data_IF_237879990405
#
_entry.id   IF_237879990405
#
_cell.length_a   1.000
_cell.length_b   1.000
_cell.length_c   1.000
_cell.angle_alpha   90.00
_cell.angle_beta   90.00
_cell.angle_gamma   90.00
#
_symmetry.space_group_name_H-M   'P 1'
#
loop_
_entity.id
_entity.type
_entity.pdbx_description
1 polymer ?
#
# COMPACT_ATOMS: atom_id res chain seq x y z
N UNK A 1 -10.60 -17.64 49.38
CA UNK A 1 -11.91 -16.63 49.10
C UNK A 1 -11.83 -14.86 48.64
N UNK A 2 -10.29 -15.08 48.80
CA UNK A 2 -10.00 -13.44 48.61
C UNK A 2 -9.87 -12.83 47.10
N UNK A 3 -10.00 -13.86 45.99
CA UNK A 3 -9.77 -13.41 44.53
C UNK A 3 -10.90 -13.63 43.41
N UNK A 4 -11.78 -13.80 44.90
CA UNK A 4 -13.70 -13.82 44.04
C UNK A 4 -14.17 -12.16 44.05
N UNK A 5 -13.34 -11.47 45.48
CA UNK A 5 -13.69 -10.24 46.01
C UNK A 5 -12.99 -8.94 45.11
N UNK A 6 -11.79 -9.62 44.61
CA UNK A 6 -10.99 -8.34 44.32
C UNK A 6 -11.64 -8.40 42.69
N UNK A 7 -11.95 -9.46 42.13
CA UNK A 7 -12.70 -9.45 40.99
C UNK A 7 -14.18 -9.00 40.68
N UNK A 8 -14.71 -9.02 41.51
CA UNK A 8 -15.74 -8.35 41.30
C UNK A 8 -16.01 -6.64 41.80
N UNK A 9 -15.00 -6.34 42.37
CA UNK A 9 -14.83 -4.61 42.75
C UNK A 9 -14.53 -4.33 41.56
N UNK A 10 -13.35 -4.83 40.75
CA UNK A 10 -12.72 -3.94 39.65
C UNK A 10 -14.02 -4.18 38.51
N UNK A 11 -14.63 -4.83 38.81
CA UNK A 11 -16.08 -5.16 37.86
C UNK A 11 -17.21 -3.86 37.74
N UNK A 12 -17.50 -3.83 39.15
CA UNK A 12 -17.95 -2.99 39.44
C UNK A 12 -17.68 -0.75 39.43
N UNK A 13 -16.60 -0.87 39.81
CA UNK A 13 -16.44 0.39 39.97
C UNK A 13 -15.26 0.85 38.35
N UNK A 14 -14.73 -0.04 37.72
CA UNK A 14 -13.86 0.23 36.67
C UNK A 14 -14.90 -0.07 35.36
N UNK A 15 -15.30 -1.34 35.24
CA UNK A 15 -15.68 -2.11 33.98
C UNK A 15 -16.96 -1.20 33.61
N UNK A 16 -17.65 -1.68 34.84
CA UNK A 16 -19.53 -1.09 34.53
C UNK A 16 -19.78 0.34 34.49
N UNK A 17 -19.15 1.38 34.63
CA UNK A 17 -19.26 2.75 34.46
C UNK A 17 -18.68 2.96 32.83
N UNK A 18 -16.95 2.38 32.52
CA UNK A 18 -16.30 2.49 31.26
C UNK A 18 -17.69 1.98 30.19
N UNK A 19 -18.34 0.59 30.80
CA UNK A 19 -19.30 0.54 29.17
C UNK A 19 -21.08 0.98 29.28
N UNK A 20 -21.35 1.48 30.17
CA UNK A 20 -22.42 2.33 30.81
C UNK A 20 -21.97 3.56 29.84
N UNK A 21 -20.57 4.41 30.11
CA UNK A 21 -20.02 5.64 28.95
C UNK A 21 -20.10 5.07 28.09
N UNK A 22 -19.73 3.92 26.85
CA UNK A 22 -19.68 3.45 26.24
C UNK A 22 -20.95 3.09 25.33
N UNK A 23 -22.15 2.89 26.23
CA UNK A 23 -23.10 2.92 25.85
C UNK A 23 -24.46 4.23 25.40
N UNK A 24 -23.54 4.68 25.98
CA UNK A 24 -24.45 6.63 26.00
C UNK A 24 -24.52 7.14 24.24
N UNK A 25 -25.74 7.62 23.82
CA UNK A 25 -25.77 7.94 22.54
C UNK A 25 -24.70 9.30 22.10
N UNK A 26 -24.16 9.68 23.26
CA UNK A 26 -23.32 10.93 22.92
C UNK A 26 -21.70 10.03 22.29
N UNK A 27 -21.33 8.88 23.38
CA UNK A 27 -20.20 8.43 22.82
C UNK A 27 -20.42 7.77 21.63
N UNK A 28 -21.13 7.08 21.17
CA UNK A 28 -21.57 6.44 19.60
C UNK A 28 -21.55 7.86 18.75
N UNK A 29 -22.59 8.90 18.81
CA UNK A 29 -22.28 9.55 18.01
C UNK A 29 -20.80 10.28 17.74
N UNK A 30 -20.10 10.42 18.76
CA UNK A 30 -18.62 10.90 18.61
C UNK A 30 -17.83 10.16 18.38
N UNK A 31 -17.89 8.54 18.26
CA UNK A 31 -17.24 7.31 17.57
C UNK A 31 -17.47 7.21 15.82
N UNK A 32 -18.69 7.30 15.59
CA UNK A 32 -19.00 8.31 14.33
C UNK A 32 -18.56 8.51 13.63
N UNK A 33 -18.56 9.84 14.20
CA UNK A 33 -17.85 11.15 13.65
C UNK A 33 -16.39 10.69 13.43
N UNK A 34 -15.82 10.25 14.57
CA UNK A 34 -14.09 9.61 14.22
C UNK A 34 -14.01 8.72 13.27
N UNK A 35 -15.31 7.70 13.27
CA UNK A 35 -14.86 7.13 11.95
C UNK A 35 -15.13 7.71 10.68
N UNK A 36 -15.50 8.61 10.83
CA UNK A 36 -16.18 9.03 9.27
C UNK A 36 -14.90 9.78 8.83
N UNK A 37 -14.19 10.27 9.97
CA UNK A 37 -13.90 11.62 9.70
C UNK A 37 -12.17 10.99 9.36
N UNK A 38 -11.88 9.57 10.25
CA UNK A 38 -10.78 8.93 9.90
C UNK A 38 -10.85 8.30 7.99
N UNK A 39 -11.81 7.97 7.66
CA UNK A 39 -11.89 7.13 6.03
C UNK A 39 -11.99 8.40 5.16
N UNK A 40 -12.40 9.98 5.45
CA UNK A 40 -12.25 11.17 4.91
C UNK A 40 -10.81 11.16 4.33
N UNK A 41 -9.81 11.28 5.58
CA UNK A 41 -8.22 11.63 5.73
C UNK A 41 -7.61 10.44 4.42
N UNK A 42 -8.13 8.67 4.79
CA UNK A 42 -7.05 7.99 4.48
C UNK A 42 -7.79 8.17 2.46
N UNK A 43 -8.90 8.97 2.06
CA UNK A 43 -9.02 8.66 0.95
C UNK A 43 -7.99 9.57 0.45
N UNK A 44 -7.75 10.90 0.98
CA UNK A 44 -7.29 12.40 0.49
C UNK A 44 -5.71 11.65 0.74
N UNK A 45 -5.25 10.89 1.67
CA UNK A 45 -3.65 10.58 1.36
C UNK A 45 -3.68 9.60 0.35
N UNK A 46 -4.64 8.76 -0.14
CA UNK A 46 -4.33 7.41 -1.25
C UNK A 46 -4.38 8.21 -2.69
N UNK A 47 -5.72 9.89 -2.87
CA UNK A 47 -5.12 10.01 -3.61
C UNK A 47 -3.86 11.14 -3.92
N UNK A 48 -3.16 11.72 -3.07
CA UNK A 48 -2.04 12.35 -2.96
C UNK A 48 -1.01 11.43 -3.51
N UNK A 49 -0.91 9.92 -3.05
CA UNK A 49 -0.14 9.02 -3.34
C UNK A 49 0.07 8.42 -4.90
N UNK A 50 -1.34 8.66 -5.24
CA UNK A 50 -1.68 7.89 -6.65
C UNK A 50 -1.13 8.99 -7.94
N UNK A 51 -1.60 10.52 -7.63
CA UNK A 51 -1.58 11.96 -8.29
C UNK A 51 0.15 11.74 -8.64
N UNK A 52 1.05 11.33 -6.93
CA UNK A 52 2.34 11.46 -6.87
C UNK A 52 2.73 10.14 -8.05
N UNK A 53 2.18 8.68 -8.00
CA UNK A 53 3.11 7.88 -8.56
C UNK A 53 2.73 8.38 -10.34
N UNK A 54 1.83 8.94 -10.51
CA UNK A 54 1.49 8.95 -11.77
C UNK A 54 2.27 9.79 -12.54
N UNK A 55 2.17 11.49 -11.72
CA UNK A 55 3.39 12.05 -12.31
C UNK A 55 4.76 11.70 -12.40
N UNK A 56 5.62 11.00 -11.36
CA UNK A 56 6.42 10.25 -11.77
C UNK A 56 7.00 9.15 -11.98
N UNK A 57 6.00 8.70 -13.04
CA UNK A 57 6.16 7.05 -13.88
C UNK A 57 7.09 7.60 -15.17
N UNK A 58 6.82 8.57 -15.36
CA UNK A 58 7.02 8.80 -16.94
C UNK A 58 7.77 10.25 -16.71
N UNK A 59 9.59 9.79 -17.28
CA UNK A 59 10.42 11.03 -17.05
C UNK A 59 10.65 11.54 -15.43
N UNK A 60 9.58 10.96 -14.87
CA UNK A 60 10.17 11.14 -13.31
C UNK A 60 10.94 10.60 -12.44
N UNK A 61 10.98 10.45 -10.79
CA UNK A 61 11.39 9.51 -10.13
C UNK A 61 11.20 8.00 -10.07
N UNK A 62 10.22 7.77 -10.99
CA UNK A 62 9.64 6.47 -10.83
C UNK A 62 10.24 5.50 -12.47
N UNK A 63 10.71 6.48 -13.32
CA UNK A 63 11.03 6.29 -14.56
C UNK A 63 12.71 5.57 -14.51
N UNK A 64 12.63 4.07 -14.30
CA UNK A 64 13.26 3.49 -14.37
C UNK A 64 14.28 3.07 -15.90
N UNK A 65 13.78 3.59 -16.86
CA UNK A 65 14.03 3.19 -18.40
C UNK A 65 15.43 3.38 -18.02
N UNK A 66 16.39 5.09 -17.64
CA UNK A 66 17.04 5.47 -18.34
C UNK A 66 18.46 4.82 -17.15
N UNK A 67 18.13 4.68 -15.87
CA UNK A 67 18.92 3.80 -15.11
C UNK A 67 19.15 2.71 -15.45
N UNK A 68 18.38 2.04 -15.80
CA UNK A 68 18.38 0.39 -16.16
C UNK A 68 19.28 0.49 -17.61
N UNK A 69 19.51 1.21 -18.41
CA UNK A 69 19.96 1.04 -19.42
C UNK A 69 21.64 1.60 -19.26
N UNK A 70 21.55 2.85 -18.27
CA UNK A 70 23.07 3.33 -17.90
C UNK A 70 23.47 2.06 -17.27
N UNK A 71 22.89 1.04 -16.23
CA UNK A 71 23.82 0.58 -15.22
C UNK A 71 23.40 -0.64 -16.12
N UNK A 72 23.21 -1.32 -17.03
CA UNK A 72 23.03 -2.38 -17.87
C UNK A 72 23.28 -2.34 -19.08
N UNK A 73 23.78 -1.60 -19.96
CA UNK A 73 23.62 -1.47 -20.65
C UNK A 73 24.21 -2.60 -21.65
N UNK A 74 25.38 -2.98 -21.39
CA UNK A 74 26.01 -4.45 -22.03
C UNK A 74 24.89 -5.73 -21.96
N UNK A 75 23.76 -5.59 -20.94
CA UNK A 75 23.53 -7.08 -20.35
C UNK A 75 21.98 -7.20 -21.23
N UNK A 76 21.53 -8.62 -21.80
CA UNK A 76 20.45 -8.67 -22.63
C UNK A 76 19.43 -8.77 -21.13
N UNK A 77 19.76 -9.31 -20.38
CA UNK A 77 18.54 -9.23 -19.60
C UNK A 77 19.52 -9.44 -17.81
N UNK A 78 18.29 -9.08 -16.87
CA UNK A 78 19.05 -8.92 -15.76
C UNK A 78 18.37 -10.04 -14.98
N UNK A 79 19.22 -10.76 -14.24
CA UNK A 79 18.96 -11.19 -13.15
C UNK A 79 18.35 -11.00 -11.97
N UNK A 80 17.26 -11.55 -11.21
CA UNK A 80 16.40 -11.34 -10.08
C UNK A 80 15.79 -12.69 -9.70
N UNK A 81 16.30 -12.93 -8.30
CA UNK A 81 15.88 -14.45 -7.44
C UNK A 81 16.38 -15.55 -8.49
N UNK A 82 15.55 -16.12 -8.83
CA UNK A 82 15.49 -17.16 -9.88
C UNK A 82 15.22 -16.68 -11.52
N UNK A 83 15.23 -15.60 -11.54
CA UNK A 83 14.20 -15.41 -12.56
C UNK A 83 15.49 -14.15 -13.63
N UNK A 84 15.05 -14.22 -14.89
CA UNK A 84 15.69 -13.05 -15.61
C UNK A 84 14.61 -12.12 -16.58
N UNK A 85 14.98 -10.50 -16.36
CA UNK A 85 14.07 -9.99 -16.92
C UNK A 85 14.52 -9.36 -18.26
N UNK A 86 14.63 -9.07 -19.09
CA UNK A 86 14.06 -7.78 -20.09
C UNK A 86 14.48 -6.49 -19.38
N UNK A 87 15.40 -5.67 -20.13
CA UNK A 87 15.33 -4.83 -19.36
C UNK A 87 14.19 -3.51 -19.16
N UNK A 88 13.73 -3.72 -20.10
CA UNK A 88 12.30 -3.24 -20.22
C UNK A 88 11.04 -3.39 -18.97
N UNK A 89 11.05 -5.02 -18.96
CA UNK A 89 9.93 -5.39 -17.74
C UNK A 89 10.91 -5.02 -16.51
N UNK A 90 12.24 -5.68 -16.12
CA UNK A 90 12.87 -5.03 -15.03
C UNK A 90 12.62 -3.69 -14.49
N UNK A 91 12.02 -2.55 -15.49
CA UNK A 91 11.63 -1.45 -14.75
C UNK A 91 10.66 -1.65 -14.08
N UNK A 92 9.02 -1.95 -15.35
CA UNK A 92 8.26 -2.42 -14.41
C UNK A 92 8.49 -3.01 -13.04
N UNK A 93 9.22 -3.99 -12.87
CA UNK A 93 9.70 -4.82 -11.68
C UNK A 93 9.92 -3.66 -10.45
N UNK A 94 10.91 -2.52 -11.09
CA UNK A 94 11.54 -1.83 -9.95
C UNK A 94 10.30 -0.83 -9.53
N UNK A 95 9.79 -0.53 -10.67
CA UNK A 95 8.47 0.58 -10.45
C UNK A 95 6.84 0.05 -9.69
N UNK A 96 7.30 -1.43 -9.65
CA UNK A 96 6.00 -2.29 -8.74
C UNK A 96 6.43 -2.06 -7.47
N UNK A 97 8.06 -2.35 -6.91
CA UNK A 97 8.34 -2.40 -5.83
C UNK A 97 8.38 -1.05 -5.31
N UNK A 98 8.51 0.08 -6.20
CA UNK A 98 8.76 1.41 -5.25
C UNK A 98 7.24 1.60 -4.97
N UNK A 99 6.43 1.52 -5.87
CA UNK A 99 4.64 1.79 -5.69
C UNK A 99 4.19 0.81 -4.60
N UNK A 100 4.90 -0.27 -4.20
CA UNK A 100 4.40 -0.83 -2.99
C UNK A 100 5.04 -0.19 -1.84
N UNK A 101 6.06 0.26 -2.00
CA UNK A 101 6.88 1.23 -0.81
C UNK A 101 6.32 2.42 -0.69
N UNK A 102 5.28 2.96 -1.63
CA UNK A 102 4.72 4.32 -1.88
C UNK A 102 3.42 4.26 -0.91
N UNK A 103 2.84 3.01 -0.13
CA UNK A 103 1.79 2.68 0.67
C UNK A 103 0.54 2.62 -0.93
N UNK A 104 0.97 1.98 -1.63
CA UNK A 104 0.13 1.09 -3.22
C UNK A 104 -0.40 -0.45 -2.16
N UNK A 105 -1.11 -1.32 -1.55
CA UNK A 105 -1.52 -2.06 -0.92
C UNK A 105 -1.91 -3.45 -1.68
N UNK A 106 -2.48 -2.74 -3.10
CA UNK A 106 -3.19 -3.74 -3.50
C UNK A 106 -2.77 -4.16 -5.04
N UNK A 107 -2.28 -5.44 -5.63
CA UNK A 107 -2.05 -6.03 -6.63
C UNK A 107 -2.51 -5.29 -7.76
N UNK A 108 -4.06 -5.20 -7.92
CA UNK A 108 -5.00 -4.69 -8.43
C UNK A 108 -4.88 -3.49 -8.78
N UNK A 109 -4.51 -2.52 -7.69
CA UNK A 109 -4.74 -1.22 -8.31
C UNK A 109 -3.44 -0.18 -8.78
N UNK A 110 -1.98 -1.51 -8.57
CA UNK A 110 -1.19 -1.07 -9.20
C UNK A 110 -0.58 -1.31 -10.51
N UNK A 111 -1.76 -2.48 -10.84
CA UNK A 111 -2.04 -2.86 -12.71
C UNK A 111 -2.72 -1.69 -13.21
N UNK A 112 -3.74 -0.94 -12.30
CA UNK A 112 -4.75 0.11 -12.68
C UNK A 112 -3.88 0.99 -13.23
N UNK A 113 -3.39 1.64 -11.60
CA UNK A 113 -2.29 2.99 -12.18
C UNK A 113 -1.40 2.76 -13.05
N UNK A 114 -0.58 1.31 -13.07
CA UNK A 114 0.24 1.69 -14.57
C UNK A 114 -0.58 1.87 -15.64
N UNK A 115 -1.15 1.32 -16.08
CA UNK A 115 -2.20 0.95 -17.45
C UNK A 115 -2.90 2.49 -17.91
N UNK A 116 -3.53 3.31 -16.83
CA UNK A 116 -3.77 4.33 -16.75
C UNK A 116 -2.41 5.21 -17.01
N UNK A 117 -1.28 5.38 -16.54
CA UNK A 117 0.26 6.09 -17.08
C UNK A 117 0.48 5.68 -18.32
N UNK A 118 0.38 4.32 -18.78
CA UNK A 118 1.23 4.33 -19.67
C UNK A 118 -0.11 3.96 -20.71
N UNK A 119 -1.27 4.04 -21.19
CA UNK A 119 -2.51 4.32 -22.17
C UNK A 119 -2.97 2.59 -22.64
N UNK A 120 -1.76 1.64 -22.01
CA UNK A 120 -2.34 0.06 -22.52
C UNK A 120 -2.33 -0.65 -21.88
N UNK A 121 -2.51 -1.66 -22.03
CA UNK A 121 -2.66 -3.33 -21.04
C UNK A 121 -0.92 -3.58 -20.80
N UNK A 122 -0.92 -4.42 -19.94
CA UNK A 122 0.31 -5.52 -19.52
C UNK A 122 0.67 -6.14 -20.50
N UNK A 123 1.51 -6.38 -21.10
CA UNK A 123 2.02 -8.04 -21.44
C UNK A 123 2.04 -8.94 -21.09
N UNK A 124 2.41 -10.27 -21.09
CA UNK A 124 2.19 -11.30 -20.35
C UNK A 124 4.27 -10.95 -19.30
N UNK A 125 4.87 -10.88 -20.17
CA UNK A 125 5.89 -10.48 -19.41
C UNK A 125 5.76 -9.32 -18.71
N UNK A 126 5.73 -8.04 -18.98
CA UNK A 126 5.17 -7.10 -17.95
C UNK A 126 4.40 -7.31 -16.63
N UNK A 127 3.45 -8.42 -16.79
CA UNK A 127 2.73 -8.33 -15.81
C UNK A 127 3.37 -9.72 -14.74
N UNK A 128 4.32 -10.11 -15.24
CA UNK A 128 5.04 -11.21 -14.57
C UNK A 128 6.00 -10.20 -13.85
N UNK A 129 6.88 -9.38 -14.29
CA UNK A 129 7.81 -8.61 -13.68
C UNK A 129 7.25 -7.43 -13.02
N UNK A 130 5.95 -7.10 -12.67
CA UNK A 130 4.84 -6.27 -11.85
C UNK A 130 4.51 -7.11 -10.48
N UNK A 131 4.09 -8.36 -11.03
CA UNK A 131 3.89 -9.16 -9.65
C UNK A 131 5.30 -8.95 -8.98
N UNK A 132 6.05 -10.14 -9.58
CA UNK A 132 7.41 -9.89 -8.77
C UNK A 132 7.79 -8.93 -8.39
N UNK A 133 7.67 -7.65 -8.20
CA UNK A 133 8.02 -6.47 -8.08
C UNK A 133 7.13 -6.07 -6.95
N UNK A 134 6.13 -6.09 -7.07
CA UNK A 134 5.25 -5.91 -6.25
C UNK A 134 5.53 -6.74 -5.24
N UNK A 135 5.66 -8.38 -5.15
CA UNK A 135 5.90 -9.15 -4.12
C UNK A 135 6.67 -9.19 -3.65
N UNK A 136 8.06 -8.59 -4.29
CA UNK A 136 9.19 -8.60 -3.62
C UNK A 136 9.69 -7.47 -2.18
N UNK A 137 10.51 -8.07 -1.07
CA UNK A 137 10.93 -7.23 -0.22
C UNK A 137 11.61 -6.62 -0.40
N UNK A 138 12.31 -5.29 -0.63
CA UNK A 138 13.53 -5.03 -0.99
C UNK A 138 13.82 -4.23 0.39
#
# INVERSE_FOLDING_TARGET
>A
MATNIIFSQLKSYFLLPLIKSFNSFQMKKLLLILLVSTSVFTFAQQNDKQAYIKKESIGGKLDFSKRIEEKYHNETSIPFGEEHFMKKDYAVLLWAANVRTLGIESFNQAVKIWEEVYKRSLTEPEAKALKTGFEAKF
#
